data_IF_801888288028
#
_entry.id   IF_801888288028
#
_cell.length_a   1.000
_cell.length_b   1.000
_cell.length_c   1.000
_cell.angle_alpha   90.00
_cell.angle_beta   90.00
_cell.angle_gamma   90.00
#
_symmetry.space_group_name_H-M   'P 1'
#
loop_
_entity.id
_entity.type
_entity.pdbx_description
1 polymer ?
#
# COMPACT_ATOMS: atom_id res chain seq x y z
N UNK A 1 64.39 -28.58 -42.76
CA UNK A 1 64.35 -29.42 -41.81
C UNK A 1 64.25 -27.76 -40.77
N UNK A 2 62.86 -27.99 -40.61
CA UNK A 2 62.77 -26.64 -39.42
C UNK A 2 61.62 -27.70 -38.32
N UNK A 3 61.96 -27.39 -37.27
CA UNK A 3 60.92 -27.85 -35.72
C UNK A 3 59.59 -26.49 -35.53
N UNK A 4 58.73 -26.98 -36.20
CA UNK A 4 57.34 -26.17 -35.37
C UNK A 4 57.50 -26.20 -33.55
N UNK A 5 57.55 -25.84 -32.85
CA UNK A 5 57.30 -25.65 -31.44
C UNK A 5 56.00 -25.12 -31.47
N UNK A 6 54.71 -26.03 -31.01
CA UNK A 6 53.62 -25.57 -30.15
C UNK A 6 53.58 -25.20 -28.87
N UNK A 7 53.19 -23.68 -28.64
CA UNK A 7 53.16 -23.19 -27.38
C UNK A 7 51.81 -23.80 -27.21
N UNK A 8 51.41 -24.38 -26.20
CA UNK A 8 50.07 -24.61 -25.45
C UNK A 8 49.59 -23.06 -24.68
N UNK A 9 48.80 -22.62 -24.72
CA UNK A 9 48.51 -21.75 -24.18
C UNK A 9 47.22 -22.09 -23.44
N UNK A 10 47.74 -22.19 -21.61
CA UNK A 10 47.08 -22.22 -20.62
C UNK A 10 46.11 -21.61 -20.25
N UNK A 11 44.69 -20.85 -20.56
CA UNK A 11 43.92 -20.08 -20.71
C UNK A 11 43.41 -20.47 -18.82
N UNK A 12 43.91 -19.81 -17.69
CA UNK A 12 43.16 -19.64 -17.11
C UNK A 12 42.10 -19.29 -16.57
N UNK A 13 40.80 -19.28 -16.35
CA UNK A 13 40.02 -18.58 -16.32
C UNK A 13 39.75 -18.12 -14.72
N UNK A 14 40.15 -17.21 -14.11
CA UNK A 14 39.88 -16.02 -12.98
C UNK A 14 38.14 -16.02 -13.09
N UNK A 15 37.35 -17.14 -12.28
CA UNK A 15 36.00 -16.36 -12.33
C UNK A 15 35.88 -15.44 -11.07
N UNK A 16 35.75 -14.06 -11.41
CA UNK A 16 35.27 -13.18 -10.43
C UNK A 16 34.08 -13.59 -9.58
N UNK A 17 33.79 -13.96 -8.47
CA UNK A 17 32.82 -14.56 -8.02
C UNK A 17 32.16 -12.90 -7.49
N UNK A 18 31.80 -12.25 -8.13
CA UNK A 18 30.98 -11.01 -7.50
C UNK A 18 29.92 -11.49 -6.08
N UNK A 19 30.86 -11.53 -4.87
CA UNK A 19 29.56 -11.79 -3.80
C UNK A 19 28.95 -10.57 -3.97
N UNK A 20 27.23 -10.12 -4.44
CA UNK A 20 26.91 -9.29 -3.89
C UNK A 20 26.52 -9.41 -2.43
N UNK A 21 27.37 -8.98 -1.67
CA UNK A 21 26.56 -8.75 0.04
C UNK A 21 25.29 -8.09 -0.26
N UNK A 22 24.32 -8.72 -0.45
CA UNK A 22 22.81 -8.28 0.26
C UNK A 22 22.59 -7.76 1.41
N UNK A 23 22.96 -6.19 1.67
CA UNK A 23 22.78 -5.49 2.76
C UNK A 23 20.77 -5.76 3.20
N UNK A 24 20.91 -6.79 3.74
CA UNK A 24 19.68 -6.79 4.49
C UNK A 24 19.10 -5.15 4.89
N UNK A 25 18.52 -4.60 3.89
CA UNK A 25 17.87 -2.98 4.23
C UNK A 25 16.88 -3.26 5.78
N UNK A 26 16.86 -3.09 6.86
CA UNK A 26 15.92 -3.29 7.73
C UNK A 26 15.01 -2.70 7.12
N UNK A 27 13.99 -3.71 7.56
CA UNK A 27 12.23 -4.01 6.77
C UNK A 27 12.41 -2.10 7.47
N UNK A 28 11.25 -1.44 7.13
CA UNK A 28 10.82 0.08 7.31
C UNK A 28 9.42 -0.21 9.05
N UNK A 29 10.67 0.68 10.23
CA UNK A 29 9.91 -0.14 11.64
C UNK A 29 8.21 0.09 11.67
N UNK A 30 7.92 -1.21 11.11
CA UNK A 30 6.00 -1.29 11.27
C UNK A 30 5.81 -0.87 12.12
N UNK A 31 5.23 -0.17 12.71
CA UNK A 31 4.30 0.29 14.03
C UNK A 31 3.39 -0.81 13.76
N UNK A 32 3.46 -1.84 14.84
CA UNK A 32 2.53 -2.63 15.16
C UNK A 32 1.70 -1.87 16.04
N UNK A 33 0.70 -1.50 15.65
CA UNK A 33 -0.53 -1.06 16.97
C UNK A 33 -0.77 -2.14 17.69
N UNK A 34 0.24 -2.75 18.20
CA UNK A 34 -0.26 -4.11 19.10
C UNK A 34 -0.48 -3.29 20.69
N UNK A 35 -2.09 -4.05 20.81
CA UNK A 35 -3.04 -3.62 21.70
C UNK A 35 -3.41 -2.31 22.36
N UNK A 36 -4.43 -2.25 21.24
CA UNK A 36 -5.74 -0.89 21.64
C UNK A 36 -6.39 -0.95 22.89
N UNK A 37 -5.65 -0.41 24.37
CA UNK A 37 -6.53 -0.09 25.38
C UNK A 37 -7.04 1.05 25.40
N UNK A 38 -7.87 1.37 25.70
CA UNK A 38 -8.73 2.70 25.31
C UNK A 38 -8.17 3.93 26.19
N UNK A 39 -7.49 3.44 27.43
CA UNK A 39 -7.01 3.72 28.83
C UNK A 39 -5.31 4.13 28.64
N UNK A 40 -4.73 3.34 27.33
CA UNK A 40 -3.27 4.06 27.40
C UNK A 40 -3.21 4.97 26.69
N UNK A 41 -2.23 5.60 27.29
CA UNK A 41 -1.26 6.78 26.44
C UNK A 41 -0.55 6.10 25.02
N UNK A 42 -0.60 6.07 23.86
CA UNK A 42 0.28 5.91 22.78
C UNK A 42 1.52 6.04 22.91
N UNK A 43 2.50 5.32 23.02
CA UNK A 43 3.73 5.46 23.04
C UNK A 43 4.19 4.45 22.21
N UNK A 44 4.90 5.52 21.22
CA UNK A 44 5.37 5.28 19.72
C UNK A 44 7.07 4.54 20.37
N UNK A 45 6.65 3.18 20.67
CA UNK A 45 8.03 2.34 20.42
C UNK A 45 9.14 2.85 19.26
N UNK A 46 9.64 3.93 19.26
CA UNK A 46 10.70 3.90 17.92
C UNK A 46 12.04 2.74 18.56
N UNK A 47 11.90 1.80 18.50
CA UNK A 47 13.59 0.47 18.28
C UNK A 47 14.14 1.64 17.17
N UNK A 48 14.71 2.27 16.94
CA UNK A 48 16.16 2.55 15.94
C UNK A 48 17.11 2.28 16.85
N UNK A 49 18.04 1.11 16.06
CA UNK A 49 19.29 1.09 16.34
C UNK A 49 20.11 2.37 16.16
N UNK A 50 20.05 3.34 16.46
CA UNK A 50 20.59 4.82 16.47
C UNK A 50 21.12 5.51 17.57
N UNK A 51 22.44 5.59 17.40
CA UNK A 51 22.72 6.36 18.71
C UNK A 51 22.97 8.06 18.54
N UNK A 52 21.56 8.37 19.18
CA UNK A 52 21.71 9.54 19.28
C UNK A 52 19.92 9.95 19.09
N UNK A 53 19.16 10.17 20.31
CA UNK A 53 17.65 10.25 19.78
C UNK A 53 17.49 11.73 18.70
N UNK A 54 16.80 11.24 18.40
CA UNK A 54 16.29 12.38 16.80
C UNK A 54 15.37 13.24 17.84
N UNK A 55 15.69 14.37 17.82
CA UNK A 55 14.51 15.98 18.33
C UNK A 55 13.44 15.32 18.22
N UNK A 56 12.32 14.62 18.66
CA UNK A 56 11.05 14.52 18.19
C UNK A 56 10.34 15.80 18.33
N UNK A 57 9.82 16.55 17.65
CA UNK A 57 8.43 17.21 17.20
C UNK A 57 7.35 16.87 17.26
N UNK A 58 6.14 17.18 18.56
CA UNK A 58 5.20 16.56 18.16
C UNK A 58 4.03 17.58 18.13
N UNK A 59 3.23 17.80 17.60
CA UNK A 59 1.75 18.37 17.34
C UNK A 59 0.98 17.14 17.32
N UNK A 60 -0.51 18.34 17.61
CA UNK A 60 -1.86 17.70 18.39
C UNK A 60 -2.93 18.84 17.30
N UNK A 61 -3.70 17.20 17.08
CA UNK A 61 -5.18 18.05 15.83
C UNK A 61 -6.48 17.25 16.74
N UNK A 62 -7.19 18.36 17.22
CA UNK A 62 -8.47 17.94 17.82
C UNK A 62 -9.41 18.62 17.05
N UNK A 63 -10.87 18.00 17.19
CA UNK A 63 -11.89 18.68 16.65
C UNK A 63 -12.25 20.48 17.46
N UNK A 64 -11.82 19.70 19.00
CA UNK A 64 -12.37 21.40 19.74
C UNK A 64 -11.07 22.01 19.83
N UNK A 65 -10.09 21.68 18.87
CA UNK A 65 -8.57 22.69 19.22
C UNK A 65 -9.01 23.99 18.33
N UNK A 66 -8.22 25.10 17.90
CA UNK A 66 -7.82 25.91 17.78
C UNK A 66 -7.24 26.37 16.68
N UNK A 67 -6.66 26.54 15.50
CA UNK A 67 -5.89 27.03 14.25
C UNK A 67 -5.15 28.22 14.64
N UNK A 68 -5.54 29.27 16.09
CA UNK A 68 -4.31 30.04 16.29
C UNK A 68 -3.68 29.34 17.56
N UNK A 69 -3.86 28.38 17.80
CA UNK A 69 -3.43 27.57 19.04
C UNK A 69 -1.76 27.48 19.00
N UNK A 70 -0.78 27.21 19.70
CA UNK A 70 0.67 26.25 19.43
C UNK A 70 0.26 24.93 19.08
N UNK A 71 -0.33 23.90 18.91
CA UNK A 71 -0.55 22.67 18.50
C UNK A 71 0.34 21.95 19.32
N UNK A 72 -0.14 22.32 20.41
CA UNK A 72 0.34 21.39 21.70
C UNK A 72 -0.48 20.65 21.85
N UNK A 73 -0.36 18.97 23.41
CA UNK A 73 -1.44 18.41 23.33
C UNK A 73 -2.22 19.35 24.32
N UNK A 74 -2.37 20.46 24.79
CA UNK A 74 -2.91 20.92 26.06
C UNK A 74 -3.58 22.41 25.23
N UNK A 75 -2.90 23.22 23.94
CA UNK A 75 -3.77 23.61 23.08
C UNK A 75 -3.21 22.85 21.48
N UNK A 76 -4.50 22.21 21.01
CA UNK A 76 -4.29 21.33 19.68
C UNK A 76 -4.58 22.45 19.03
N UNK A 77 -4.08 22.19 17.39
CA UNK A 77 -4.72 22.51 16.23
C UNK A 77 -6.23 22.52 16.13
N UNK A 78 -7.27 22.82 15.34
CA UNK A 78 -8.41 22.50 14.91
C UNK A 78 -8.35 21.38 13.48
N UNK A 79 -7.72 21.60 12.47
CA UNK A 79 -7.52 21.35 11.22
C UNK A 79 -6.23 20.69 11.30
N UNK A 80 -6.76 19.42 9.82
CA UNK A 80 -5.27 19.06 9.68
C UNK A 80 -4.72 20.17 8.56
N UNK A 81 -5.59 20.86 7.55
CA UNK A 81 -4.73 21.74 6.86
C UNK A 81 -3.47 23.04 7.80
N UNK A 82 -4.24 22.94 9.23
CA UNK A 82 -2.80 24.49 10.17
C UNK A 82 -2.07 23.27 10.47
N UNK A 83 -2.22 21.69 10.97
CA UNK A 83 -0.78 21.01 11.56
C UNK A 83 -0.36 20.86 10.31
N UNK A 84 -1.00 20.64 8.76
CA UNK A 84 -0.21 20.55 7.25
C UNK A 84 1.48 21.92 7.01
N UNK A 85 0.60 22.94 7.30
CA UNK A 85 1.59 24.39 7.25
C UNK A 85 2.37 24.09 8.48
N UNK A 86 2.27 23.89 9.85
CA UNK A 86 3.36 23.75 11.01
C UNK A 86 3.89 22.78 10.70
N UNK A 87 4.30 21.58 10.10
CA UNK A 87 5.03 20.35 10.27
C UNK A 87 5.98 21.06 9.34
N UNK A 88 7.51 21.64 9.20
CA UNK A 88 8.35 21.97 8.57
C UNK A 88 9.65 20.98 9.14
N UNK A 89 9.83 20.65 9.52
CA UNK A 89 11.07 19.75 10.45
C UNK A 89 10.95 18.02 10.21
N UNK A 90 11.75 17.55 9.91
CA UNK A 90 12.26 16.12 9.62
C UNK A 90 11.52 15.62 11.81
N UNK A 91 11.41 14.07 11.75
CA UNK A 91 11.05 13.90 13.08
C UNK A 91 9.89 14.38 13.54
N UNK A 92 9.24 14.58 13.04
CA UNK A 92 7.44 15.30 13.64
C UNK A 92 6.71 14.40 13.78
N UNK A 93 6.25 14.15 14.74
CA UNK A 93 4.86 13.50 14.63
C UNK A 93 3.73 14.17 14.90
N UNK A 94 2.48 14.26 14.27
CA UNK A 94 1.56 14.79 14.37
C UNK A 94 0.68 14.08 15.10
N UNK A 95 -0.60 14.12 15.91
CA UNK A 95 -1.06 13.12 16.99
C UNK A 95 -2.99 13.49 16.39
N UNK A 96 -3.60 13.08 15.75
CA UNK A 96 -4.76 13.29 15.61
C UNK A 96 -5.98 12.84 16.56
N UNK A 97 -6.56 13.45 17.19
CA UNK A 97 -7.80 12.73 17.73
C UNK A 97 -8.53 12.14 17.20
N UNK A 98 -9.69 11.30 17.76
CA UNK A 98 -11.17 10.78 17.24
C UNK A 98 -11.64 12.18 16.63
N UNK A 99 -12.16 12.46 15.47
CA UNK A 99 -13.30 13.32 15.04
C UNK A 99 -13.38 13.39 13.73
N UNK A 100 -14.25 14.08 13.06
CA UNK A 100 -14.38 14.34 11.96
C UNK A 100 -13.95 15.85 11.23
N UNK A 101 -12.68 15.55 10.40
CA UNK A 101 -11.68 16.96 9.09
C UNK A 101 -12.32 16.95 8.47
N UNK A 102 -12.19 17.93 7.82
CA UNK A 102 -11.89 18.33 6.50
C UNK A 102 -10.77 17.89 5.89
N UNK A 103 -10.80 17.05 4.60
CA UNK A 103 -9.65 16.96 3.73
C UNK A 103 -9.34 17.87 2.79
N UNK A 104 -8.34 17.30 1.69
CA UNK A 104 -8.46 18.88 0.25
C UNK A 104 -7.04 19.54 0.99
N UNK A 105 -6.15 18.58 1.68
CA UNK A 105 -4.99 19.66 1.85
C UNK A 105 -3.81 18.76 1.52
N UNK A 106 -3.01 19.93 1.41
CA UNK A 106 -1.22 19.16 1.07
C UNK A 106 -0.25 19.14 2.20
N UNK A 107 0.38 18.20 2.17
CA UNK A 107 1.77 17.94 2.77
C UNK A 107 3.17 18.18 2.09
N UNK A 108 3.65 18.85 2.59
CA UNK A 108 5.42 18.64 1.41
C UNK A 108 6.37 18.55 2.44
N UNK A 109 6.37 18.78 3.48
CA UNK A 109 7.78 18.46 4.64
C UNK A 109 7.98 17.02 4.17
N UNK A 110 10.07 16.55 4.37
CA UNK A 110 10.62 16.25 4.15
C UNK A 110 11.06 15.44 5.58
N UNK A 111 10.64 14.33 5.68
CA UNK A 111 11.61 13.33 6.91
C UNK A 111 12.68 13.24 6.26
N UNK A 112 13.39 12.07 7.08
CA UNK A 112 14.91 11.02 6.84
C UNK A 112 14.83 9.98 6.91
N UNK A 113 15.69 9.09 6.22
CA UNK A 113 15.73 7.84 6.96
C UNK A 113 16.15 7.80 8.29
N UNK A 114 16.52 8.39 9.44
CA UNK A 114 16.73 8.37 10.86
C UNK A 114 15.73 9.19 11.63
N UNK A 115 14.94 10.17 10.59
CA UNK A 115 13.98 11.10 11.26
C UNK A 115 12.49 11.45 10.59
N UNK A 116 11.70 10.35 10.48
CA UNK A 116 10.30 10.53 9.28
C UNK A 116 9.63 10.96 10.09
N UNK A 117 8.40 11.73 9.09
CA UNK A 117 7.03 12.44 9.59
C UNK A 117 6.52 11.42 9.81
N UNK A 118 5.38 11.27 10.86
CA UNK A 118 4.23 10.58 10.91
C UNK A 118 3.01 11.64 11.31
N UNK A 119 1.61 11.07 10.70
CA UNK A 119 1.00 11.53 10.62
C UNK A 119 0.03 10.29 11.46
N UNK A 120 -0.89 10.28 12.61
CA UNK A 120 -1.01 9.38 13.21
C UNK A 120 -2.76 9.38 13.84
N UNK A 121 -3.47 9.06 13.35
CA UNK A 121 -4.88 8.42 14.30
C UNK A 121 -4.66 8.07 15.36
N UNK A 122 -5.21 8.50 16.49
CA UNK A 122 -4.64 8.28 17.79
C UNK A 122 -5.66 6.89 17.88
N UNK A 123 -6.72 6.84 17.50
CA UNK A 123 -7.18 5.54 17.64
C UNK A 123 -7.78 5.10 16.22
N UNK A 124 -8.04 3.85 16.03
CA UNK A 124 -7.46 2.99 14.65
C UNK A 124 -9.28 3.69 13.81
N UNK A 125 -8.62 4.39 12.45
CA UNK A 125 -10.13 5.09 11.94
C UNK A 125 -10.70 5.76 13.04
N UNK A 126 -10.54 6.35 13.92
CA UNK A 126 -11.00 7.80 14.72
C UNK A 126 -11.20 8.99 14.44
N UNK A 127 -9.78 9.58 13.63
CA UNK A 127 -9.68 10.55 12.62
C UNK A 127 -10.27 10.57 11.18
N UNK A 128 -11.32 10.94 11.26
CA UNK A 128 -12.05 10.73 10.19
C UNK A 128 -12.27 11.86 8.98
N UNK A 129 -11.12 11.79 7.90
CA UNK A 129 -11.33 13.00 6.87
C UNK A 129 -12.49 12.85 5.70
N UNK A 130 -12.87 13.58 5.17
CA UNK A 130 -14.41 13.73 4.70
C UNK A 130 -13.92 15.24 3.84
N UNK A 131 -14.91 15.17 2.84
CA UNK A 131 -14.75 16.21 1.41
C UNK A 131 -15.65 17.78 2.55
N UNK A 132 -14.70 18.21 2.40
CA UNK A 132 -15.08 19.63 3.08
C UNK A 132 -16.41 20.73 2.09
N UNK A 133 -16.98 21.31 2.47
CA UNK A 133 -18.22 21.95 2.07
C UNK A 133 -17.28 23.11 1.16
N UNK A 134 -17.79 22.85 -0.54
CA UNK A 134 -17.65 23.75 -1.23
C UNK A 134 -16.32 23.07 -1.87
N UNK A 135 -15.73 22.91 -1.60
CA UNK A 135 -13.97 21.94 -2.00
C UNK A 135 -13.87 22.22 -3.42
N UNK A 136 -12.75 22.78 -3.93
CA UNK A 136 -12.51 22.29 -5.43
C UNK A 136 -11.19 21.54 -5.53
N UNK A 137 -10.72 21.17 -4.28
CA UNK A 137 -9.42 19.95 -4.42
C UNK A 137 -10.59 18.86 -4.50
N UNK A 138 -9.64 17.62 -5.50
CA UNK A 138 -9.71 16.50 -5.73
C UNK A 138 -9.36 15.04 -5.13
N UNK A 139 -8.33 15.65 -3.92
CA UNK A 139 -7.85 14.89 -3.41
C UNK A 139 -8.25 15.11 -1.83
N UNK A 140 -8.58 13.92 -1.30
CA UNK A 140 -8.72 14.04 0.19
C UNK A 140 -7.09 14.58 0.79
N UNK A 141 -6.27 13.62 0.97
CA UNK A 141 -4.67 14.01 0.82
C UNK A 141 -3.59 14.05 -0.30
N UNK A 142 -3.15 15.04 -0.43
CA UNK A 142 -2.23 14.80 -1.30
C UNK A 142 -0.97 15.28 -0.59
N UNK A 143 -0.02 14.31 -0.37
CA UNK A 143 1.29 13.75 0.32
C UNK A 143 2.20 14.21 -1.02
N UNK A 144 3.03 15.16 -0.83
CA UNK A 144 4.19 15.46 -1.51
C UNK A 144 5.76 15.10 -0.82
N UNK A 145 5.89 15.05 0.85
CA UNK A 145 6.86 14.92 1.28
C UNK A 145 7.60 13.46 1.15
N UNK A 146 8.81 13.63 1.47
CA UNK A 146 9.79 12.16 1.28
C UNK A 146 9.70 11.81 3.08
N UNK A 147 9.53 10.48 2.96
CA UNK A 147 9.92 9.45 4.45
C UNK A 147 8.44 9.91 5.48
N UNK A 148 7.55 10.34 4.90
CA UNK A 148 6.39 10.52 5.54
C UNK A 148 5.39 8.95 5.89
N UNK A 149 4.74 8.82 6.76
CA UNK A 149 3.59 7.52 7.84
C UNK A 149 2.72 8.46 7.72
N UNK A 150 1.35 7.99 6.97
CA UNK A 150 0.17 8.35 7.02
C UNK A 150 -0.30 6.97 7.41
N UNK A 151 -0.91 7.07 8.96
CA UNK A 151 -1.50 5.66 9.67
C UNK A 151 -2.95 5.87 10.36
N UNK A 152 -3.71 5.22 9.99
CA UNK A 152 -4.70 4.94 10.76
C UNK A 152 -6.17 5.54 11.05
N UNK A 153 -6.17 6.68 9.24
CA UNK A 153 -7.39 7.08 9.12
C UNK A 153 -8.38 6.90 8.66
N UNK A 154 -9.31 7.03 8.55
CA UNK A 154 -10.80 6.79 7.75
C UNK A 154 -10.38 8.18 7.15
N UNK A 155 -10.95 7.97 5.49
CA UNK A 155 -11.15 8.64 4.60
C UNK A 155 -12.40 8.45 3.62
N UNK A 156 -13.39 8.91 3.94
CA UNK A 156 -14.65 8.79 3.59
C UNK A 156 -14.92 9.76 2.52
N UNK A 157 -14.75 9.50 1.28
CA UNK A 157 -15.47 10.19 0.31
C UNK A 157 -16.89 10.38 0.18
N UNK A 158 -18.15 9.55 1.18
CA UNK A 158 -18.97 9.41 0.97
C UNK A 158 -20.33 10.84 1.55
N UNK A 159 -19.07 11.43 2.52
CA UNK A 159 -19.65 12.43 2.93
C UNK A 159 -19.92 14.17 1.90
N UNK A 160 -19.96 13.58 0.86
CA UNK A 160 -19.88 15.16 0.38
C UNK A 160 -21.02 15.84 0.00
N UNK A 161 -20.61 16.95 0.59
CA UNK A 161 -21.69 18.23 0.57
C UNK A 161 -22.15 19.40 -0.25
N UNK A 162 -21.19 19.79 -1.12
CA UNK A 162 -20.96 20.47 -2.24
C UNK A 162 -19.59 20.55 -2.67
N UNK A 163 -19.75 20.91 -4.43
CA UNK A 163 -18.07 21.40 -4.38
C UNK A 163 -17.80 19.97 -5.09
N UNK A 164 -16.37 19.89 -5.60
CA UNK A 164 -15.99 18.79 -6.38
C UNK A 164 -15.67 17.62 -5.10
N UNK A 165 -15.96 16.84 -5.75
CA UNK A 165 -15.44 15.37 -5.18
C UNK A 165 -14.12 14.63 -5.21
N UNK A 166 -14.17 14.03 -4.44
CA UNK A 166 -12.58 13.25 -4.43
C UNK A 166 -12.46 12.60 -5.94
N UNK A 167 -11.36 12.41 -6.65
CA UNK A 167 -10.66 11.24 -7.61
C UNK A 167 -10.23 10.46 -6.64
N UNK A 168 -9.06 11.04 -5.65
CA UNK A 168 -8.07 10.68 -4.62
C UNK A 168 -8.64 10.58 -3.85
N UNK A 169 -8.25 9.20 -2.69
CA UNK A 169 -8.58 9.38 -1.33
C UNK A 169 -6.78 9.75 -0.77
N UNK A 170 -5.69 9.09 -0.81
CA UNK A 170 -4.54 9.07 -0.26
C UNK A 170 -3.88 9.17 -1.61
N UNK A 171 -2.85 10.29 -1.98
CA UNK A 171 -2.01 10.71 -2.92
C UNK A 171 -1.04 10.63 -2.37
N UNK A 172 0.28 10.16 -2.62
CA UNK A 172 1.59 10.01 -2.45
C UNK A 172 2.36 10.77 -3.98
N UNK A 173 3.19 11.17 -3.93
CA UNK A 173 4.09 11.87 -5.25
C UNK A 173 5.25 11.50 -4.73
N UNK A 174 6.18 11.59 -3.16
CA UNK A 174 6.87 11.30 -2.81
C UNK A 174 7.75 10.39 -2.51
N UNK A 175 9.18 9.95 -1.83
CA UNK A 175 9.77 8.93 -1.71
C UNK A 175 9.76 8.22 -0.60
N UNK A 176 9.92 7.05 -0.42
CA UNK A 176 10.17 6.47 0.92
C UNK A 176 8.47 6.51 2.20
N UNK A 177 7.33 6.81 1.34
CA UNK A 177 6.55 7.12 1.98
C UNK A 177 5.96 5.75 2.74
N UNK A 178 5.20 5.88 3.74
CA UNK A 178 4.10 4.65 4.16
C UNK A 178 2.82 5.18 4.26
N UNK A 179 1.81 4.24 3.68
CA UNK A 179 0.54 4.44 3.89
C UNK A 179 -0.11 3.28 4.76
N UNK A 180 -0.31 3.10 6.15
CA UNK A 180 -0.58 2.06 6.70
C UNK A 180 -1.71 2.32 7.89
N UNK A 181 -2.37 1.09 7.37
CA UNK A 181 -3.57 0.60 8.53
C UNK A 181 -4.93 1.86 8.29
N UNK A 182 -4.95 2.67 7.07
CA UNK A 182 -6.04 3.42 6.80
C UNK A 182 -7.09 2.51 6.59
N UNK A 183 -8.45 3.23 6.45
CA UNK A 183 -9.73 3.00 5.68
C UNK A 183 -9.97 3.71 4.74
N UNK A 184 -10.31 3.45 3.50
CA UNK A 184 -10.31 4.50 2.52
C UNK A 184 -11.48 3.91 1.33
N UNK A 185 -12.44 5.09 1.37
CA UNK A 185 -13.65 4.26 0.51
C UNK A 185 -14.22 5.43 0.13
N UNK A 186 -15.38 5.23 -1.22
CA UNK A 186 -16.58 5.83 -1.33
C UNK A 186 -15.40 6.74 -2.09
N UNK A 187 -13.95 7.13 -2.34
CA UNK A 187 -13.66 7.85 -3.62
C UNK A 187 -13.91 7.58 -5.17
N UNK A 188 -13.73 8.55 -5.73
CA UNK A 188 -13.73 8.18 -7.68
C UNK A 188 -15.18 7.71 -8.11
N UNK A 189 -16.78 8.29 -7.04
CA UNK A 189 -17.54 7.18 -6.96
C UNK A 189 -18.41 8.31 -8.13
N UNK A 190 -17.90 9.56 -8.95
CA UNK A 190 -18.51 10.33 -10.00
C UNK A 190 -17.69 10.85 -11.26
N UNK A 191 -16.51 10.17 -10.86
CA UNK A 191 -15.53 10.40 -12.06
C UNK A 191 -16.52 10.22 -13.63
N UNK A 192 -16.24 10.56 -14.61
CA UNK A 192 -16.79 10.46 -16.29
C UNK A 192 -16.17 9.19 -16.64
N UNK A 193 -15.53 8.65 -16.52
CA UNK A 193 -14.75 7.57 -17.07
C UNK A 193 -14.71 7.27 -18.22
N UNK A 194 -13.98 8.75 -18.98
CA UNK A 194 -12.74 8.91 -19.72
C UNK A 194 -11.78 8.53 -19.77
N UNK A 195 -10.74 10.10 -19.75
CA UNK A 195 -8.97 9.45 -19.81
C UNK A 195 -9.02 10.14 -18.23
N UNK A 196 -9.80 10.53 -17.31
CA UNK A 196 -9.26 11.36 -15.87
C UNK A 196 -9.90 9.83 -14.81
N UNK A 197 -9.05 9.69 -14.01
CA UNK A 197 -8.33 8.46 -13.41
C UNK A 197 -9.06 8.91 -11.81
N UNK A 198 -9.21 8.16 -11.02
CA UNK A 198 -8.93 7.94 -9.68
C UNK A 198 -8.82 6.88 -8.83
N UNK A 199 -8.07 7.00 -7.42
CA UNK A 199 -7.90 5.92 -6.90
C UNK A 199 -8.40 6.25 -5.19
N UNK A 200 -8.30 5.40 -4.01
CA UNK A 200 -8.26 5.64 -3.18
C UNK A 200 -6.92 5.66 -2.54
N UNK A 201 -5.69 4.84 -2.84
CA UNK A 201 -4.47 5.29 -2.70
C UNK A 201 -3.81 5.28 -3.68
N UNK A 202 -3.27 6.28 -4.35
CA UNK A 202 -2.29 6.65 -4.93
C UNK A 202 -0.80 6.81 -5.22
N UNK A 203 0.01 6.37 -5.63
CA UNK A 203 1.39 6.12 -5.30
C UNK A 203 1.89 6.69 -6.71
N UNK A 204 2.60 7.78 -7.05
CA UNK A 204 2.72 8.20 -8.36
C UNK A 204 4.07 8.28 -8.26
N UNK A 205 4.67 8.51 -9.68
CA UNK A 205 5.82 8.16 -9.92
C UNK A 205 6.15 9.88 -10.41
N UNK A 206 5.13 10.42 -10.73
CA UNK A 206 4.99 11.46 -11.67
C UNK A 206 5.60 12.99 -10.97
N UNK A 207 5.78 12.83 -10.24
CA UNK A 207 6.97 13.24 -9.33
C UNK A 207 8.38 12.80 -8.73
N UNK A 208 8.80 11.92 -9.66
CA UNK A 208 9.96 10.78 -9.62
C UNK A 208 10.09 10.32 -8.21
N UNK A 209 8.86 10.35 -7.43
CA UNK A 209 8.83 9.36 -6.38
C UNK A 209 9.09 8.00 -6.20
N UNK A 210 10.02 7.29 -5.11
CA UNK A 210 9.71 5.96 -5.37
C UNK A 210 9.78 5.09 -3.58
N UNK A 211 9.98 3.84 -3.80
CA UNK A 211 9.39 2.72 -2.90
C UNK A 211 8.79 3.57 -1.35
N UNK A 212 7.19 3.88 -2.14
CA UNK A 212 6.25 4.03 -1.10
C UNK A 212 5.80 2.34 -0.83
N UNK A 213 5.47 2.38 0.64
CA UNK A 213 4.84 0.76 1.22
C UNK A 213 3.79 0.96 1.17
N UNK A 214 2.54 0.31 0.79
CA UNK A 214 0.98 0.82 1.27
C UNK A 214 1.01 -0.82 1.60
N UNK A 215 0.95 -0.69 3.17
CA UNK A 215 0.24 -2.09 4.44
C UNK A 215 -1.09 -1.90 5.40
N UNK A 216 -2.01 -2.73 5.22
CA UNK A 216 -2.39 -2.95 5.96
C UNK A 216 -3.55 -2.53 6.18
N UNK A 217 -4.01 -2.06 4.90
CA UNK A 217 -5.49 -1.05 4.40
C UNK A 217 -6.46 -1.33 4.31
N UNK A 218 -7.82 -0.57 4.48
CA UNK A 218 -9.08 -1.46 4.49
C UNK A 218 -9.29 -0.86 3.08
N UNK A 219 -9.65 -0.92 1.82
CA UNK A 219 -9.91 0.11 0.51
C UNK A 219 -11.35 -0.60 0.16
N UNK A 220 -12.24 0.25 0.24
CA UNK A 220 -13.51 -0.53 -0.50
C UNK A 220 -14.45 0.69 -1.10
N UNK A 221 -15.55 0.13 -2.15
CA UNK A 221 -16.64 1.38 -2.76
C UNK A 221 -15.92 2.11 -3.49
N UNK A 222 -14.56 2.20 -4.48
CA UNK A 222 -14.28 2.78 -5.48
C UNK A 222 -14.72 3.25 -6.72
N UNK A 223 -15.10 4.29 -7.04
CA UNK A 223 -15.58 4.64 -8.08
C UNK A 223 -16.66 3.75 -8.89
N UNK A 224 -17.51 4.26 -9.81
CA UNK A 224 -18.39 3.79 -10.50
C UNK A 224 -17.94 2.21 -11.11
N UNK A 225 -18.39 1.11 -11.37
CA UNK A 225 -18.99 -0.10 -11.60
C UNK A 225 -18.20 0.43 -13.33
N UNK A 226 -17.48 -1.10 -13.44
CA UNK A 226 -16.85 -1.14 -14.96
C UNK A 226 -15.83 0.23 -15.46
N UNK A 227 -15.48 1.19 -15.00
CA UNK A 227 -15.05 2.40 -14.99
C UNK A 227 -13.57 1.80 -15.26
N UNK A 228 -13.40 1.79 -16.21
CA UNK A 228 -11.39 1.32 -16.52
C UNK A 228 -9.87 2.37 -15.47
N UNK A 229 -10.68 3.47 -15.64
CA UNK A 229 -9.71 4.26 -14.73
C UNK A 229 -9.82 4.61 -13.50
N UNK A 230 -10.52 3.30 -12.77
CA UNK A 230 -10.63 3.42 -11.08
C UNK A 230 -9.92 2.52 -10.74
N UNK A 231 -9.03 2.85 -9.43
CA UNK A 231 -8.21 1.58 -9.02
C UNK A 231 -8.53 1.98 -7.49
N UNK A 232 -8.48 0.75 -6.71
CA UNK A 232 -8.47 0.79 -5.15
C UNK A 232 -7.04 1.03 -5.03
N UNK A 233 -5.87 0.14 -4.84
CA UNK A 233 -4.34 1.07 -4.62
C UNK A 233 -3.63 0.92 -5.90
N UNK A 234 -3.27 2.05 -6.27
CA UNK A 234 -2.50 1.99 -7.35
C UNK A 234 -1.45 2.64 -7.87
N UNK A 235 -0.03 1.96 -8.00
CA UNK A 235 1.52 2.00 -8.08
C UNK A 235 1.68 2.16 -9.08
N UNK A 236 2.81 3.36 -9.45
CA UNK A 236 3.13 3.57 -10.77
C UNK A 236 4.76 3.99 -10.56
N UNK A 237 5.72 3.56 -9.24
CA UNK A 237 6.68 3.33 -9.00
C UNK A 237 7.00 1.98 -8.09
N UNK A 238 8.53 2.06 -7.15
CA UNK A 238 8.73 0.48 -7.01
C UNK A 238 8.48 0.79 -5.01
N UNK A 239 7.50 0.01 -4.55
CA UNK A 239 7.67 -0.30 -3.15
C UNK A 239 7.15 -1.83 -2.90
N UNK A 240 6.40 -1.39 -1.63
CA UNK A 240 5.41 -2.62 -1.16
C UNK A 240 3.88 -2.43 -1.42
N UNK A 241 3.38 -3.71 -1.35
CA UNK A 241 1.61 -3.82 -0.77
C UNK A 241 1.52 -4.75 -0.20
N UNK A 242 1.05 -4.76 1.02
CA UNK A 242 1.10 -5.64 1.87
C UNK A 242 -0.01 -5.66 2.15
N UNK A 243 -0.45 -6.95 3.09
CA UNK A 243 -1.17 -7.19 4.01
C UNK A 243 -2.95 -6.40 3.55
N UNK A 244 -2.96 -6.00 2.61
CA UNK A 244 -4.30 -4.97 2.54
C UNK A 244 -5.08 -6.06 1.83
N UNK A 245 -6.58 -5.66 2.14
CA UNK A 245 -7.81 -5.69 1.95
C UNK A 245 -8.51 -4.85 0.96
N UNK A 246 -8.84 -5.44 -0.23
CA UNK A 246 -9.22 -4.67 -1.13
C UNK A 246 -10.58 -4.73 -2.00
N UNK A 247 -11.41 -4.17 -1.46
CA UNK A 247 -12.99 -4.90 -2.21
C UNK A 247 -13.92 -4.04 -2.94
N UNK A 248 -15.06 -3.98 -3.99
CA UNK A 248 -15.82 -3.57 -4.69
C UNK A 248 -15.00 -2.04 -5.15
N UNK A 249 -14.17 -2.39 -5.85
CA UNK A 249 -13.38 -1.48 -7.31
C UNK A 249 -14.02 -1.32 -8.43
N UNK A 250 -14.38 -0.04 -8.68
CA UNK A 250 -14.91 -0.42 -10.21
C UNK A 250 -14.15 -0.65 -11.39
N UNK A 251 -12.84 -0.87 -11.38
CA UNK A 251 -11.64 -1.13 -12.13
C UNK A 251 -10.98 -2.40 -11.43
N UNK A 252 -9.87 -2.16 -10.94
CA UNK A 252 -8.35 -2.82 -10.65
C UNK A 252 -8.78 -2.72 -9.14
N UNK A 253 -8.51 -3.33 -8.24
CA UNK A 253 -8.25 -3.53 -6.84
C UNK A 253 -6.35 -3.43 -6.38
N UNK A 254 -5.99 -3.63 -7.52
CA UNK A 254 -4.47 -3.16 -7.11
C UNK A 254 -3.65 -3.56 -8.78
N UNK A 255 -3.21 -2.03 -8.90
CA UNK A 255 -2.98 -1.94 -10.55
C UNK A 255 -1.37 -1.47 -10.15
N UNK A 256 -0.42 -2.02 -11.41
CA UNK A 256 0.60 -1.74 -11.29
C UNK A 256 0.43 -1.02 -12.73
N UNK A 257 0.90 0.39 -13.05
CA UNK A 257 0.80 0.81 -14.53
C UNK A 257 2.29 1.85 -14.31
N UNK A 258 2.54 2.76 -15.41
CA UNK A 258 3.67 4.08 -16.06
C UNK A 258 4.77 3.19 -15.75
N UNK A 259 5.85 3.69 -14.92
CA UNK A 259 7.05 3.24 -14.50
C UNK A 259 7.17 2.41 -13.36
N UNK A 260 6.02 1.15 -12.96
CA UNK A 260 5.84 0.33 -11.84
C UNK A 260 6.77 -0.39 -11.98
N UNK A 261 8.15 -0.82 -11.48
CA UNK A 261 9.48 -1.89 -11.35
C UNK A 261 9.58 -2.37 -9.82
N UNK A 262 10.55 -3.64 -9.56
CA UNK A 262 10.49 -3.79 -8.30
C UNK A 262 9.36 -3.87 -7.33
N UNK A 263 8.11 -4.24 -7.89
CA UNK A 263 7.06 -4.07 -6.50
C UNK A 263 6.97 -5.57 -5.61
N UNK A 264 6.46 -5.69 -4.61
CA UNK A 264 6.07 -6.30 -3.63
C UNK A 264 4.28 -6.65 -3.45
N UNK A 265 3.54 -7.69 -4.34
CA UNK A 265 2.49 -7.72 -3.94
C UNK A 265 2.26 -8.76 -2.75
N UNK A 266 2.50 -9.08 -1.86
CA UNK A 266 2.22 -9.86 -0.97
C UNK A 266 0.94 -9.89 0.52
N UNK A 267 0.44 -11.04 0.62
CA UNK A 267 -0.30 -11.58 1.65
C UNK A 267 -1.90 -10.33 1.63
N UNK A 268 -2.10 -9.88 0.15
CA UNK A 268 -3.22 -9.37 -0.03
C UNK A 268 -4.39 -9.85 -0.13
N UNK A 269 -5.74 -9.32 0.42
CA UNK A 269 -7.32 -10.03 -0.07
C UNK A 269 -8.08 -8.71 -0.99
N UNK A 270 -8.17 -9.28 -2.06
CA UNK A 270 -8.82 -8.75 -2.82
C UNK A 270 -10.03 -9.47 -3.52
N UNK A 271 -11.15 -8.52 -3.73
CA UNK A 271 -12.68 -9.46 -3.91
C UNK A 271 -13.69 -8.33 -5.10
N UNK A 272 -14.75 -9.19 -5.45
CA UNK A 272 -15.66 -8.03 -5.41
C UNK A 272 -15.27 -7.08 -6.64
N UNK A 273 -13.81 -7.03 -7.73
CA UNK A 273 -13.64 -5.96 -8.43
C UNK A 273 -13.77 -6.44 -9.71
N UNK A 274 -13.70 -5.48 -10.52
CA UNK A 274 -13.35 -6.03 -11.81
C UNK A 274 -11.85 -6.39 -12.11
N UNK A 275 -10.99 -6.11 -11.85
CA UNK A 275 -9.78 -6.67 -11.69
C UNK A 275 -9.44 -6.98 -10.73
N UNK A 276 -9.13 -8.08 -10.00
CA UNK A 276 -7.89 -8.57 -8.71
C UNK A 276 -6.59 -7.76 -8.83
N UNK A 277 -5.50 -7.87 -9.25
CA UNK A 277 -4.45 -7.50 -9.72
C UNK A 277 -4.43 -7.60 -10.89
N UNK A 278 -3.18 -6.13 -11.23
CA UNK A 278 -3.11 -5.68 -12.71
C UNK A 278 -1.48 -5.71 -12.42
N UNK A 279 -0.51 -6.25 -13.16
CA UNK A 279 0.62 -6.33 -13.14
C UNK A 279 0.89 -5.67 -14.43
N UNK A 280 1.30 -4.29 -14.54
CA UNK A 280 1.46 -3.67 -16.20
C UNK A 280 2.21 -2.53 -16.52
N UNK A 281 2.51 -1.92 -17.10
CA UNK A 281 3.48 -0.81 -17.64
C UNK A 281 2.73 -0.39 -19.06
N UNK A 282 2.07 1.08 -19.02
CA UNK A 282 2.19 1.88 -20.40
C UNK A 282 2.28 3.12 -19.62
N UNK A 283 2.41 4.11 -20.78
CA UNK A 283 1.97 5.91 -20.89
C UNK A 283 3.40 6.02 -19.73
N UNK A 284 4.16 5.81 -19.93
CA UNK A 284 5.59 6.11 -19.06
C UNK A 284 5.96 7.27 -19.21
N UNK A 285 6.31 7.48 -18.23
CA UNK A 285 6.65 9.34 -17.59
C UNK A 285 8.03 9.25 -17.27
N UNK A 286 8.88 8.20 -17.21
CA UNK A 286 10.50 8.32 -17.49
C UNK A 286 11.47 7.09 -17.65
N UNK A 287 10.92 6.01 -17.73
CA UNK A 287 11.09 4.64 -18.48
C UNK A 287 10.36 3.62 -19.12
N UNK A 288 10.88 3.28 -20.57
CA UNK A 288 10.32 2.24 -21.17
C UNK A 288 10.57 0.82 -20.66
N UNK A 289 10.94 0.83 -19.56
CA UNK A 289 11.13 -1.10 -19.61
C UNK A 289 10.10 -1.92 -19.52
N UNK A 290 8.78 -0.89 -18.82
CA UNK A 290 7.63 -2.37 -18.43
C UNK A 290 7.85 -2.60 -16.62
N UNK A 291 6.65 -3.07 -16.56
CA UNK A 291 6.84 -3.74 -15.14
C UNK A 291 7.03 -5.20 -14.73
N UNK A 292 8.71 -5.08 -14.64
CA UNK A 292 9.56 -6.30 -14.50
C UNK A 292 9.85 -6.00 -12.77
N UNK A 293 10.32 -7.28 -12.76
CA UNK A 293 11.22 -7.44 -11.35
C UNK A 293 9.65 -7.57 -10.24
N UNK A 294 8.27 -8.05 -10.21
CA UNK A 294 7.40 -8.14 -9.74
C UNK A 294 7.51 -9.79 -8.57
N UNK A 295 6.98 -9.31 -7.48
CA UNK A 295 6.71 -10.44 -6.91
C UNK A 295 5.31 -10.28 -6.23
N UNK A 296 4.31 -11.21 -6.50
CA UNK A 296 3.04 -11.63 -6.37
C UNK A 296 2.84 -12.93 -5.73
N UNK A 297 2.69 -12.65 -4.43
CA UNK A 297 3.13 -13.86 -3.71
C UNK A 297 1.60 -13.85 -1.97
N UNK A 298 0.90 -14.88 -1.63
CA UNK A 298 0.16 -15.28 -0.46
C UNK A 298 -0.92 -14.37 -0.74
N UNK A 299 -0.90 -14.19 -2.03
CA UNK A 299 -2.54 -13.23 -2.00
C UNK A 299 -4.26 -14.35 -2.14
N UNK A 300 -4.91 -13.32 -1.76
CA UNK A 300 -6.46 -14.17 -2.25
C UNK A 300 -6.92 -13.67 -3.16
N UNK A 301 -7.22 -13.71 -4.50
CA UNK A 301 -7.97 -12.69 -5.35
C UNK A 301 -9.19 -13.53 -5.78
N UNK A 302 -10.03 -13.17 -5.44
CA UNK A 302 -11.32 -14.37 -5.10
C UNK A 302 -12.62 -13.24 -5.94
N UNK A 303 -13.67 -13.94 -6.43
CA UNK A 303 -14.47 -13.62 -6.84
C UNK A 303 -14.77 -12.32 -7.82
N UNK A 304 -14.16 -11.91 -8.47
CA UNK A 304 -13.58 -10.54 -9.73
C UNK A 304 -14.40 -11.43 -10.43
N UNK A 305 -14.29 -9.91 -12.04
CA UNK A 305 -14.18 -10.43 -13.24
C UNK A 305 -12.62 -10.79 -13.53
N UNK A 306 -11.79 -10.85 -13.35
CA UNK A 306 -10.79 -11.09 -13.73
C UNK A 306 -10.11 -10.88 -12.36
N UNK A 307 -9.25 -12.59 -12.51
CA UNK A 307 -8.25 -12.52 -11.13
C UNK A 307 -6.76 -11.48 -11.50
N UNK A 308 -5.72 -12.24 -11.95
CA UNK A 308 -4.37 -11.53 -11.69
C UNK A 308 -3.84 -11.59 -13.63
N UNK A 309 -3.40 -10.25 -14.04
CA UNK A 309 -3.49 -10.29 -15.84
C UNK A 309 -1.98 -9.53 -15.51
N UNK A 310 -1.10 -9.74 -16.55
CA UNK A 310 -0.02 -9.02 -17.05
C UNK A 310 -0.46 -8.16 -18.19
N UNK A 311 -0.84 -6.95 -17.98
CA UNK A 311 -1.18 -5.87 -19.18
C UNK A 311 0.04 -4.94 -19.64
N UNK A 312 -0.33 -4.44 -20.58
CA UNK A 312 0.72 -3.70 -21.66
C UNK A 312 2.06 -3.97 -21.25
N UNK A 313 3.32 -3.29 -21.39
CA UNK A 313 4.80 -3.71 -21.06
C UNK A 313 4.88 -4.40 -19.90
N UNK A 314 5.68 -5.65 -20.08
CA UNK A 314 6.14 -5.89 -19.24
C UNK A 314 7.06 -6.88 -18.97
N UNK A 315 7.75 -7.18 -17.65
CA UNK A 315 9.26 -8.05 -18.46
C UNK A 315 9.41 -9.57 -18.06
N UNK A 316 10.39 -10.26 -17.53
CA UNK A 316 10.25 -11.92 -17.38
C UNK A 316 10.91 -12.01 -16.44
N UNK A 317 10.99 -11.23 -15.40
CA UNK A 317 11.58 -10.90 -14.02
C UNK A 317 10.55 -11.51 -12.86
N UNK A 318 9.61 -10.59 -13.34
CA UNK A 318 7.79 -11.40 -12.45
C UNK A 318 7.55 -12.34 -11.85
N UNK A 319 7.19 -12.61 -11.03
CA UNK A 319 6.49 -14.01 -10.04
C UNK A 319 5.55 -13.87 -9.49
N UNK A 320 5.27 -14.97 -9.44
CA UNK A 320 3.89 -15.24 -9.15
C UNK A 320 3.80 -16.77 -8.22
N UNK A 321 3.57 -16.66 -6.89
CA UNK A 321 3.96 -17.71 -5.96
C UNK A 321 2.93 -17.77 -4.92
N UNK A 322 2.29 -19.30 -4.73
CA UNK A 322 1.17 -19.55 -3.68
C UNK A 322 0.13 -18.25 -3.81
N UNK A 323 -0.45 -17.67 -4.55
CA UNK A 323 -1.65 -16.96 -4.37
C UNK A 323 -2.96 -18.32 -4.20
N UNK A 324 -3.76 -17.82 -3.47
CA UNK A 324 -5.22 -18.44 -4.09
C UNK A 324 -6.30 -17.69 -4.48
N UNK A 325 -5.80 -18.00 -5.88
CA UNK A 325 -7.00 -17.35 -7.47
C UNK A 325 -8.00 -18.09 -7.41
N UNK A 326 -9.69 -18.06 -7.35
CA UNK A 326 -10.18 -18.83 -7.74
C UNK A 326 -12.23 -17.82 -8.07
N UNK A 327 -13.04 -18.39 -8.42
CA UNK A 327 -14.13 -17.69 -9.00
C UNK A 327 -13.77 -16.45 -9.73
N UNK A 328 -13.20 -16.35 -10.35
CA UNK A 328 -13.22 -14.81 -11.02
C UNK A 328 -13.63 -15.37 -12.64
N UNK A 329 -14.76 -14.62 -12.63
CA UNK A 329 -15.93 -14.93 -13.53
C UNK A 329 -15.30 -15.19 -15.38
N UNK A 330 -13.99 -14.49 -15.21
CA UNK A 330 -14.11 -14.73 -16.92
C UNK A 330 -12.31 -15.08 -17.21
N UNK A 331 -11.51 -15.22 -15.87
CA UNK A 331 -10.16 -15.75 -15.94
C UNK A 331 -9.91 -15.42 -14.47
N UNK A 332 -9.06 -16.49 -13.75
CA UNK A 332 -8.40 -16.64 -13.18
C UNK A 332 -6.65 -16.22 -12.79
N UNK A 333 -6.38 -16.57 -14.52
CA UNK A 333 -4.82 -15.75 -14.54
C UNK A 333 -4.46 -15.75 -16.24
N UNK A 334 -3.74 -14.17 -16.56
CA UNK A 334 -3.89 -13.97 -18.10
C UNK A 334 -1.97 -13.36 -17.55
N UNK A 335 -0.81 -14.42 -17.80
CA UNK A 335 0.34 -14.03 -17.77
C UNK A 335 0.73 -13.96 -19.12
N UNK A 336 2.13 -13.27 -19.05
CA UNK A 336 2.61 -13.18 -20.55
C UNK A 336 4.05 -13.36 -20.47
N UNK A 337 4.78 -13.53 -21.66
CA UNK A 337 6.10 -13.60 -21.48
C UNK A 337 6.71 -15.21 -21.63
N UNK A 338 5.80 -16.10 -21.71
CA UNK A 338 6.14 -17.79 -21.21
C UNK A 338 5.99 -17.66 -19.96
N UNK A 339 5.39 -16.70 -18.82
CA UNK A 339 5.60 -17.24 -17.47
C UNK A 339 4.63 -17.98 -16.71
N UNK A 340 5.01 -18.16 -15.21
CA UNK A 340 3.95 -19.54 -15.11
C UNK A 340 3.60 -19.09 -13.45
N UNK A 341 2.80 -19.68 -12.98
CA UNK A 341 2.63 -19.16 -11.28
C UNK A 341 2.65 -20.73 -10.73
N UNK A 342 3.21 -20.88 -9.81
CA UNK A 342 3.86 -21.71 -8.68
C UNK A 342 2.56 -22.33 -7.48
N UNK A 343 2.42 -23.15 -6.86
CA UNK A 343 1.85 -23.15 -5.52
C UNK A 343 0.43 -22.57 -5.39
N UNK A 344 -0.30 -21.94 -6.20
CA UNK A 344 -1.52 -21.59 -6.33
C UNK A 344 -2.52 -22.48 -5.95
N UNK A 345 -3.37 -22.01 -5.15
CA UNK A 345 -4.78 -23.06 -4.87
C UNK A 345 -5.89 -22.65 -5.37
N UNK A 346 -6.43 -23.30 -6.40
CA UNK A 346 -7.96 -22.76 -7.01
C UNK A 346 -9.36 -23.43 -6.70
N UNK A 347 -9.54 -23.18 -5.23
CA UNK A 347 -10.60 -23.58 -4.58
C UNK A 347 -11.36 -22.57 -3.61
N UNK A 348 -12.58 -22.80 -2.99
CA UNK A 348 -13.02 -21.63 -2.24
C UNK A 348 -12.27 -21.46 -1.25
N UNK A 349 -11.89 -19.79 -0.89
CA UNK A 349 -10.96 -20.11 0.82
C UNK A 349 -11.77 -19.81 1.55
N UNK A 350 -13.02 -20.32 1.53
CA UNK A 350 -13.97 -20.50 3.06
C UNK A 350 -13.89 -19.12 3.95
N UNK A 351 -13.80 -18.18 3.10
CA UNK A 351 -13.52 -16.84 4.40
C UNK A 351 -15.02 -16.56 4.84
N UNK A 352 -14.52 -16.60 6.56
CA UNK A 352 -15.89 -16.95 7.91
C UNK A 352 -17.16 -15.48 7.31
N UNK A 353 -17.20 -14.42 6.74
CA UNK A 353 -17.98 -14.08 6.63
C UNK A 353 -17.80 -12.82 5.42
N UNK A 354 -17.87 -13.32 4.27
CA UNK A 354 -17.71 -12.55 3.00
C UNK A 354 -18.87 -12.54 2.52
N UNK A 355 -19.39 -11.56 1.80
CA UNK A 355 -20.73 -10.63 0.99
C UNK A 355 -19.73 -9.86 0.50
N UNK A 356 -20.80 -9.80 -0.83
CA UNK A 356 -20.40 -8.85 -2.13
C UNK A 356 -20.96 -7.14 -1.72
N UNK A 357 -22.20 -7.59 -0.85
CA UNK A 357 -23.42 -6.42 -0.05
C UNK A 357 -23.11 -5.79 1.15
N UNK A 358 -22.43 -6.56 2.07
CA UNK A 358 -22.17 -6.27 3.82
C UNK A 358 -21.03 -5.22 3.48
N UNK A 359 -21.50 -3.79 4.64
CA UNK A 359 -20.62 -3.08 3.80
C UNK A 359 -19.00 -3.29 4.74
N UNK A 360 -19.02 -3.78 5.64
CA UNK A 360 -17.60 -4.85 6.05
C UNK A 360 -17.70 -5.89 6.19
N UNK A 361 -17.70 -6.68 4.84
CA UNK A 361 -17.14 -8.10 4.94
C UNK A 361 -15.95 -8.79 5.79
N UNK A 362 -16.49 -9.98 6.55
CA UNK A 362 -15.32 -10.78 7.31
C UNK A 362 -14.58 -11.45 5.97
N UNK A 363 -13.45 -10.64 5.89
CA UNK A 363 -12.20 -11.56 5.00
C UNK A 363 -11.52 -12.93 5.89
N UNK A 364 -11.38 -12.84 6.94
CA UNK A 364 -10.79 -14.10 7.93
C UNK A 364 -11.45 -15.33 7.49
N UNK A 365 -9.92 -16.12 7.38
CA UNK A 365 -10.39 -17.40 6.68
C UNK A 365 -10.95 -18.26 8.12
N UNK A 366 -11.99 -19.21 7.75
CA UNK A 366 -12.42 -20.09 8.57
C UNK A 366 -11.40 -21.28 8.66
N UNK A 367 -12.08 -22.30 10.40
CA UNK A 367 -11.19 -23.25 10.71
C UNK A 367 -10.59 -23.88 8.97
N UNK A 368 -11.33 -24.11 8.27
CA UNK A 368 -11.36 -25.32 7.16
C UNK A 368 -10.93 -24.73 6.08
N UNK A 369 -10.25 -23.82 6.12
CA UNK A 369 -9.66 -22.94 4.60
C UNK A 369 -8.88 -23.27 4.08
N UNK A 370 -8.11 -23.58 3.36
CA UNK A 370 -7.37 -23.99 2.31
C UNK A 370 -6.06 -22.95 2.49
N UNK A 371 -6.60 -22.29 2.49
CA UNK A 371 -4.94 -20.84 3.10
C UNK A 371 -4.27 -21.15 3.59
N UNK A 372 -5.02 -21.64 5.16
CA UNK A 372 -4.07 -22.07 6.13
C UNK A 372 -2.91 -22.72 6.39
N UNK A 373 -1.59 -21.88 6.75
CA UNK A 373 -0.20 -22.61 6.65
C UNK A 373 0.26 -22.51 4.99
N UNK A 374 -0.80 -22.46 4.06
CA UNK A 374 0.06 -22.67 2.76
C UNK A 374 0.62 -21.50 2.25
N UNK A 375 1.11 -20.27 2.59
CA UNK A 375 1.40 -19.18 2.26
C UNK A 375 3.12 -19.95 2.30
N UNK A 376 3.90 -18.75 2.53
CA UNK A 376 5.09 -18.71 2.42
C UNK A 376 6.33 -17.78 2.61
N UNK A 377 7.16 -17.85 3.16
CA UNK A 377 7.70 -16.22 4.35
C UNK A 377 8.26 -15.59 3.77
N UNK A 378 8.63 -15.71 2.38
CA UNK A 378 9.80 -14.94 1.28
C UNK A 378 8.58 -13.21 1.24
N UNK A 379 9.39 -12.43 1.68
CA UNK A 379 8.98 -10.89 1.76
C UNK A 379 7.05 -10.95 2.68
N UNK A 380 6.78 -12.32 3.20
CA UNK A 380 5.99 -11.73 4.11
C UNK A 380 5.95 -10.79 5.46
N UNK A 381 4.76 -10.53 5.99
CA UNK A 381 5.61 -9.34 6.71
C UNK A 381 5.08 -10.38 8.18
N UNK A 382 5.63 -9.97 9.23
CA UNK A 382 6.05 -11.12 10.68
C UNK A 382 4.52 -11.17 11.01
N UNK A 383 3.58 -10.14 11.24
CA UNK A 383 1.88 -9.81 11.43
C UNK A 383 1.34 -9.89 10.24
N UNK A 384 -0.34 -10.09 10.07
CA UNK A 384 -0.78 -10.12 9.23
C UNK A 384 -2.13 -8.28 9.94
N UNK A 385 -2.97 -8.76 9.16
CA UNK A 385 -3.44 -6.92 9.49
C UNK A 385 -4.00 -6.32 10.84
N UNK A 386 -4.21 -7.05 11.28
CA UNK A 386 -4.64 -6.96 12.77
C UNK A 386 -4.00 -7.48 14.20
N UNK A 387 -2.79 -7.90 13.22
CA UNK A 387 -1.23 -7.39 14.14
C UNK A 387 -0.85 -8.97 14.59
N UNK A 388 -1.84 -10.05 14.25
CA UNK A 388 -1.68 -11.30 14.37
C UNK A 388 -0.20 -11.88 14.33
N UNK A 389 0.32 -13.05 14.98
CA UNK A 389 1.76 -13.11 14.37
C UNK A 389 1.79 -14.46 13.42
N UNK A 390 2.62 -14.17 12.61
CA UNK A 390 3.03 -15.11 10.75
C UNK A 390 3.70 -15.91 11.59
N UNK A 391 4.17 -17.00 11.78
CA UNK A 391 5.19 -18.10 12.22
C UNK A 391 5.25 -19.20 11.57
N UNK A 392 6.91 -19.56 11.48
CA UNK A 392 7.32 -21.05 11.11
C UNK A 392 6.47 -22.00 11.39
N UNK A 393 5.94 -21.84 12.79
CA UNK A 393 5.50 -23.36 13.57
C UNK A 393 4.07 -23.34 13.21
N UNK A 394 2.99 -22.09 13.43
CA UNK A 394 1.84 -22.57 12.34
C UNK A 394 1.46 -22.42 10.88
N UNK A 395 2.72 -22.13 10.11
CA UNK A 395 3.11 -21.29 8.52
C UNK A 395 2.12 -20.07 8.51
N UNK A 396 2.29 -19.80 7.22
CA UNK A 396 2.23 -18.53 6.66
C UNK A 396 0.89 -18.61 6.02
N UNK A 397 -0.69 -17.94 6.17
CA UNK A 397 -1.41 -18.45 5.46
C UNK A 397 -1.45 -17.19 4.45
N UNK A 398 -2.18 -17.80 3.28
CA UNK A 398 -2.38 -16.59 2.22
C UNK A 398 -3.43 -15.50 2.97
N UNK A 399 -3.24 -14.43 1.96
CA UNK A 399 -4.10 -12.98 2.33
C UNK A 399 -3.67 -12.22 3.64
N UNK A 400 -4.40 -11.57 3.61
CA UNK A 400 -4.51 -10.42 4.66
C UNK A 400 -4.92 -11.01 6.08
N UNK A 401 -5.00 -12.13 6.43
CA UNK A 401 -5.01 -12.37 8.15
C UNK A 401 -4.47 -13.81 8.07
N UNK A 402 -4.13 -14.20 9.17
CA UNK A 402 -3.28 -15.08 10.01
C UNK A 402 -4.66 -15.53 10.69
N UNK A 403 -4.64 -17.03 10.68
CA UNK A 403 -6.05 -18.08 11.16
C UNK A 403 -5.46 -18.33 12.60
#
# INVERSE_FOLDING_TARGET
MKKQATIALNAVATAVVLAFSATAHAAPNSFALTGYDASSNLTVNTTSNASTPATTYNYYVSPTGSDTAAGTKAAPFKTLARAAKAVTKAGTTVFVAPGTYDGGFKTTANGTAAARIYWVSTTKWGAKIVPPANSTNKNAWDNRGNYVSIIGFEVDGSKVRSGTKWTLGIYTGGSYNVIEGNHVHHTATTIPCNSAGGSAIGVDSYYKGVKTDVIGNVVHDIGPAGCTYVQGIYVSTSGTIKNNVVYRVGSAAIHLWHDATNVQIINNTVSSSVFGIIVGGGDFYFTSAGANNVAVYNNIVYDNKYGISEQGKTGTANSYKNNLVFKNTTYDWQLRNGLKHTGTISSDPLLAGYSRTAAMPNFKPSASSPVIGRGIATYALPTDIDGKARNASTGYDIGAYQH
#
